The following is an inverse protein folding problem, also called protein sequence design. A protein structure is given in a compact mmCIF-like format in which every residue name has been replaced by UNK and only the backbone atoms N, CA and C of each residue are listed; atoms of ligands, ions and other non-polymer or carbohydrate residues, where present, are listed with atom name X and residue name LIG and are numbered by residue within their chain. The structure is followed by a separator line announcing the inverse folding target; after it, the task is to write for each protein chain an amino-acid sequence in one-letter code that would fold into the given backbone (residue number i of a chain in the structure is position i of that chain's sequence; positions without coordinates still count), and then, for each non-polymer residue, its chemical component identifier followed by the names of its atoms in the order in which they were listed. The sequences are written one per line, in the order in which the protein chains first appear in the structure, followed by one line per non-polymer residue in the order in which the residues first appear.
data_IF_600488379335
#
_entry.id   IF_600488379335
#
_cell.length_a   1.000
_cell.length_b   1.000
_cell.length_c   1.000
_cell.angle_alpha   90.00
_cell.angle_beta   90.00
_cell.angle_gamma   90.00
#
_symmetry.space_group_name_H-M   'P 1'
#
loop_
_entity.id
_entity.type
_entity.pdbx_description
1 polymer ?
#
# COMPACT_ATOMS: atom_id res chain seq x y z
N UNK A 1 10.44 2.55 -9.92
CA UNK A 1 9.41 1.72 -10.20
C UNK A 1 9.37 2.03 -11.97
N UNK A 2 9.15 1.14 -12.37
CA UNK A 2 9.20 0.69 -14.03
C UNK A 2 7.89 0.49 -13.96
N UNK A 3 6.74 1.09 -14.92
CA UNK A 3 5.44 0.62 -15.29
C UNK A 3 4.91 -0.81 -15.53
N UNK A 4 6.20 -1.56 -15.90
CA UNK A 4 5.95 -3.11 -15.40
C UNK A 4 6.15 -3.24 -14.19
N UNK A 5 6.80 -3.06 -13.15
CA UNK A 5 6.49 -3.18 -11.69
C UNK A 5 5.34 -3.18 -11.28
N UNK A 6 4.48 -2.03 -11.78
CA UNK A 6 3.20 -1.84 -11.12
C UNK A 6 2.18 -2.75 -11.34
N UNK A 7 2.31 -3.87 -13.00
CA UNK A 7 1.81 -5.12 -12.64
C UNK A 7 1.99 -6.66 -12.51
N UNK A 8 3.22 -6.14 -11.26
CA UNK A 8 3.82 -7.62 -10.41
C UNK A 8 2.97 -7.78 -9.07
N UNK A 9 2.88 -8.91 -8.27
CA UNK A 9 2.27 -9.06 -7.07
C UNK A 9 2.88 -8.21 -5.98
N UNK A 10 1.84 -7.61 -5.05
CA UNK A 10 2.48 -6.77 -3.86
C UNK A 10 1.75 -7.07 -2.67
N UNK A 11 2.56 -7.37 -1.79
CA UNK A 11 2.39 -7.43 -0.30
C UNK A 11 1.84 -6.18 0.34
N UNK A 12 0.34 -5.88 0.67
CA UNK A 12 -0.02 -4.76 1.72
C UNK A 12 0.01 -5.88 3.17
N UNK A 13 0.70 -4.65 3.76
CA UNK A 13 0.47 -4.46 5.68
C UNK A 13 -0.16 -3.21 5.97
N UNK A 14 -1.06 -3.40 6.22
CA UNK A 14 -2.52 -2.63 7.35
C UNK A 14 -1.75 -2.32 8.92
N UNK A 15 -1.28 -1.34 8.90
CA UNK A 15 -1.09 -1.01 10.58
C UNK A 15 -2.07 -0.29 10.91
N UNK A 16 -3.00 -0.68 11.88
CA UNK A 16 -3.89 0.34 12.80
C UNK A 16 -3.23 1.44 13.94
N UNK A 17 -3.62 2.49 13.35
CA UNK A 17 -3.06 3.79 14.13
C UNK A 17 -3.80 3.77 15.28
N UNK A 18 -4.82 2.57 15.99
CA UNK A 18 -5.62 2.99 17.34
C UNK A 18 -4.94 1.37 18.26
N UNK A 19 -4.99 1.89 19.18
CA UNK A 19 -4.21 0.66 20.42
C UNK A 19 -5.50 0.24 21.09
N UNK A 20 -5.29 -1.28 21.20
CA UNK A 20 -4.49 -1.89 21.44
C UNK A 20 -3.88 -2.47 19.87
N UNK A 21 -2.75 -2.84 19.64
CA UNK A 21 -2.27 -3.16 18.09
C UNK A 21 -2.14 -4.38 18.11
N UNK A 22 -3.29 -5.03 18.04
CA UNK A 22 -3.47 -6.91 17.82
C UNK A 22 -3.53 -7.14 16.29
N UNK A 23 -2.53 -7.15 15.60
CA UNK A 23 -2.09 -7.96 14.18
C UNK A 23 -2.73 -6.90 13.06
N UNK A 24 -1.53 -6.91 12.65
CA UNK A 24 -1.29 -5.74 11.09
C UNK A 24 -2.09 -7.09 10.01
N UNK A 25 -2.74 -6.28 9.60
CA UNK A 25 -3.59 -6.90 8.70
C UNK A 25 -2.73 -7.07 7.23
N UNK A 26 -2.06 -8.29 6.57
CA UNK A 26 -1.42 -8.14 5.59
C UNK A 26 -2.35 -9.01 4.26
N UNK A 27 -2.13 -8.29 3.24
CA UNK A 27 -3.18 -8.94 2.20
C UNK A 27 -2.22 -8.66 0.86
N UNK A 28 -2.25 -9.84 -0.05
CA UNK A 28 -1.62 -9.98 -1.22
C UNK A 28 -2.45 -9.90 -1.52
N UNK A 29 -1.59 -8.76 -2.66
CA UNK A 29 -2.34 -8.17 -4.58
C UNK A 29 -1.69 -8.80 -5.33
N UNK A 30 -2.54 -9.40 -6.81
CA UNK A 30 -2.07 -9.84 -7.88
C UNK A 30 -1.10 -8.39 -8.36
N UNK A 31 -1.61 -7.33 -8.28
CA UNK A 31 -0.65 -6.24 -8.94
C UNK A 31 -0.64 -5.38 -7.86
N UNK A 32 0.83 -4.38 -8.04
CA UNK A 32 1.00 -3.40 -7.35
C UNK A 32 0.11 -1.98 -7.29
N UNK A 33 -0.41 -1.80 -8.54
CA UNK A 33 -1.36 -0.82 -8.76
C UNK A 33 -2.44 -1.42 -7.85
N UNK A 34 -3.37 -2.41 -7.59
CA UNK A 34 -4.49 -2.72 -6.94
C UNK A 34 -4.18 -2.54 -5.06
N UNK A 35 -2.72 -2.89 -4.34
CA UNK A 35 -1.72 -2.58 -3.13
C UNK A 35 -2.23 -1.56 -3.11
N UNK A 36 -1.73 -0.36 -4.06
CA UNK A 36 -1.45 1.18 -3.96
C UNK A 36 -3.26 1.62 -3.68
N UNK A 37 -4.09 1.19 -4.57
CA UNK A 37 -5.87 1.73 -4.42
C UNK A 37 -5.85 1.03 -2.67
N UNK A 38 -5.75 0.06 -2.58
CA UNK A 38 -6.22 -0.14 -1.08
C UNK A 38 -5.26 0.24 -0.10
N UNK A 39 -4.26 0.40 -0.20
CA UNK A 39 -3.37 1.61 0.51
C UNK A 39 -3.91 2.61 0.70
N UNK A 40 -4.00 3.62 -0.71
CA UNK A 40 -4.98 5.18 -0.13
C UNK A 40 -6.20 5.09 0.49
N UNK A 41 -7.15 3.90 0.20
CA UNK A 41 -8.65 4.09 0.51
C UNK A 41 -8.48 3.52 2.66
N UNK A 42 -6.98 2.87 2.83
CA UNK A 42 -6.87 2.33 4.21
C UNK A 42 -6.52 3.72 4.98
N UNK A 43 -5.58 4.67 4.17
CA UNK A 43 -4.93 5.69 5.02
C UNK A 43 -6.46 6.64 4.99
N UNK A 44 -6.91 6.96 4.18
CA UNK A 44 -8.53 7.83 4.09
C UNK A 44 -9.56 7.43 5.13
N UNK A 45 -9.58 6.43 5.55
CA UNK A 45 -10.96 5.54 5.72
C UNK A 45 -10.66 4.78 7.47
N UNK A 46 -9.12 4.21 7.85
CA UNK A 46 -8.68 4.23 9.08
C UNK A 46 -7.36 4.60 9.49
N UNK A 47 -7.06 5.93 9.39
CA UNK A 47 -5.62 6.72 9.54
C UNK A 47 -5.05 5.40 10.07
N UNK A 48 -5.03 4.47 9.02
CA UNK A 48 -4.33 3.37 9.12
C UNK A 48 -2.72 3.74 8.46
N UNK A 49 -1.28 2.83 9.00
CA UNK A 49 -0.43 3.08 7.93
C UNK A 49 -0.14 1.35 7.30
N UNK A 50 -0.40 1.96 5.82
CA UNK A 50 -0.02 0.86 5.13
C UNK A 50 1.39 1.06 5.01
N UNK A 51 2.00 -0.70 4.48
CA UNK A 51 3.43 -0.83 3.76
C UNK A 51 3.09 -1.37 2.70
N UNK A 52 3.45 -1.25 1.68
CA UNK A 52 3.73 -2.07 0.66
C UNK A 52 5.15 -2.77 0.22
N UNK A 53 4.84 -3.98 0.40
CA UNK A 53 6.03 -4.66 -0.35
C UNK A 53 6.25 -5.24 -1.52
N UNK A 54 6.77 -4.59 -2.34
CA UNK A 54 6.98 -5.02 -3.83
C UNK A 54 7.41 -6.17 -4.57
N UNK A 55 6.84 -7.46 -5.01
CA UNK A 55 7.95 -8.39 -5.71
C UNK A 55 9.54 -7.94 -6.13
N UNK A 56 9.90 -7.03 -6.27
CA UNK A 56 10.88 -6.46 -6.53
C UNK A 56 12.10 -6.76 -5.36
N UNK A 57 11.15 -6.39 -4.02
CA UNK A 57 11.48 -6.18 -2.74
C UNK A 57 11.58 -4.96 -2.39
N UNK A 58 10.97 -3.84 -2.99
CA UNK A 58 10.96 -2.57 -2.92
C UNK A 58 9.68 -2.39 -1.67
N UNK A 59 10.34 -1.55 -0.60
CA UNK A 59 9.19 -0.94 0.26
C UNK A 59 8.65 0.30 0.25
N UNK A 60 7.55 0.27 0.12
CA UNK A 60 6.98 1.46 0.22
C UNK A 60 5.86 2.24 1.52
N UNK A 61 6.57 2.82 2.01
CA UNK A 61 6.13 3.51 3.22
C UNK A 61 4.99 4.20 3.45
N UNK A 62 4.26 4.38 3.97
CA UNK A 62 2.93 5.24 3.93
C UNK A 62 2.61 6.70 3.55
N UNK A 63 3.88 7.62 3.95
CA UNK A 63 3.91 8.64 3.03
C UNK A 63 4.33 8.86 2.11
N UNK A 64 5.05 7.77 1.44
CA UNK A 64 5.28 7.65 0.10
C UNK A 64 3.87 7.21 -0.99
N UNK A 65 3.21 6.47 -0.62
CA UNK A 65 1.74 6.15 -0.72
C UNK A 65 0.95 7.05 -0.84
N UNK A 66 0.83 7.78 0.24
CA UNK A 66 -0.06 9.32 0.41
C UNK A 66 0.67 10.34 -1.12
N UNK A 67 1.95 10.13 -0.80
CA UNK A 67 2.07 11.33 -1.88
C UNK A 67 2.18 10.68 -3.87
N UNK A 68 1.97 9.85 -3.81
CA UNK A 68 1.47 8.60 -5.29
C UNK A 68 0.44 8.07 -5.30
N UNK A 69 -0.59 7.62 -4.69
CA UNK A 69 -1.71 6.73 -4.37
C UNK A 69 -2.78 8.09 -4.41
N UNK A 70 -3.24 9.33 -3.85
CA UNK A 70 -4.21 10.14 -3.46
C UNK A 70 -3.78 11.21 -4.56
N UNK A 71 -3.16 11.42 -5.56
CA UNK A 71 -3.06 12.24 -7.10
C UNK A 71 -3.47 11.97 -7.91
N UNK A 72 -4.25 11.62 -8.51
CA UNK A 72 -4.58 10.59 -9.99
C UNK A 72 -3.30 10.62 -10.67
N UNK A 73 -2.88 10.61 -11.00
CA UNK A 73 -1.24 10.33 -11.66
C UNK A 73 -0.87 8.87 -12.14
N UNK A 74 -1.58 7.76 -11.88
CA UNK A 74 -1.13 6.89 -12.60
C UNK A 74 -2.30 6.14 -13.99
N UNK A 75 -2.70 7.50 -14.27
CA UNK A 75 -3.18 6.87 -15.76
C UNK A 75 -2.04 7.10 -16.96
#
# INVERSE_FOLDING_TARGET
MTLADLDKPADLTLWPGDTPAHVAATCRFPTLRAALAAAAEAIDAENAAPWIITDAGDILAPNWIRANAGSGCLQ
#
